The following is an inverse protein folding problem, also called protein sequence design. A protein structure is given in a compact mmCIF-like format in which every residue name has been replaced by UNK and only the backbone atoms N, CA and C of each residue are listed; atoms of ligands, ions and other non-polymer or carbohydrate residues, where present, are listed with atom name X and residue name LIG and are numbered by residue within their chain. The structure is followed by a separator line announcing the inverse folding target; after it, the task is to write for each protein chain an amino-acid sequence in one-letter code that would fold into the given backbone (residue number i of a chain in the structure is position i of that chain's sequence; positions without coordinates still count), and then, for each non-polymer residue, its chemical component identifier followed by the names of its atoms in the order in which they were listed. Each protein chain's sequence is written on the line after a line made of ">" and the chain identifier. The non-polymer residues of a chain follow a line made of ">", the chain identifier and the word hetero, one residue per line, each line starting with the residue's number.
data_IF_222053071678
#
_entry.id   IF_222053071678
#
_cell.length_a   1.000
_cell.length_b   1.000
_cell.length_c   1.000
_cell.angle_alpha   90.00
_cell.angle_beta   90.00
_cell.angle_gamma   90.00
#
_symmetry.space_group_name_H-M   'P 1'
#
loop_
_entity.id
_entity.type
_entity.pdbx_description
1 polymer ?
#
# COMPACT_ATOMS: atom_id res chain seq x y z
N UNK A 1 -9.09 -6.06 10.14
CA UNK A 1 -8.45 -5.78 8.70
C UNK A 1 -7.16 -6.27 9.15
N UNK A 2 -7.29 -7.48 8.85
CA UNK A 2 -6.16 -8.12 10.31
C UNK A 2 -5.18 -9.01 9.55
N UNK A 3 -4.67 -8.76 8.21
CA UNK A 3 -3.34 -9.63 7.74
C UNK A 3 -3.24 -8.84 6.41
N UNK A 4 -4.00 -7.65 5.48
CA UNK A 4 -3.45 -6.95 4.79
C UNK A 4 -2.19 -5.65 4.71
N UNK A 5 -1.27 -5.54 3.89
CA UNK A 5 -0.35 -4.43 4.38
C UNK A 5 -0.79 -3.17 3.59
N UNK A 6 -1.34 -2.33 3.94
CA UNK A 6 -1.81 -1.14 3.47
C UNK A 6 -0.87 -0.58 2.90
N UNK A 7 -1.16 0.18 1.72
CA UNK A 7 0.17 1.53 1.35
C UNK A 7 -0.60 2.90 2.61
N UNK A 8 0.02 3.27 3.60
CA UNK A 8 -0.67 4.31 3.70
C UNK A 8 -0.58 5.57 2.97
N UNK A 9 -1.53 6.20 2.51
CA UNK A 9 -1.34 7.37 1.54
C UNK A 9 -2.07 8.96 2.56
N UNK A 10 -1.28 9.93 1.89
CA UNK A 10 -1.97 11.35 2.55
C UNK A 10 -2.92 11.61 1.81
N UNK A 11 -3.71 12.32 2.84
CA UNK A 11 -5.38 13.03 2.38
C UNK A 11 -4.99 13.39 0.73
N UNK A 12 -4.11 14.31 0.59
CA UNK A 12 -3.93 15.32 -0.68
C UNK A 12 -3.75 14.25 -1.44
N UNK A 13 -2.94 13.44 -1.55
CA UNK A 13 -2.52 12.33 -2.72
C UNK A 13 -4.12 11.35 -2.76
N UNK A 14 -4.99 11.06 -1.65
CA UNK A 14 -6.05 10.16 -1.82
C UNK A 14 -7.27 11.33 -2.67
N UNK A 15 -6.98 12.37 -2.04
CA UNK A 15 -7.73 13.48 -2.89
C UNK A 15 -7.88 13.82 -4.24
N UNK A 16 -6.61 13.82 -4.68
CA UNK A 16 -6.04 14.02 -6.03
C UNK A 16 -6.48 13.09 -6.90
N UNK A 17 -5.83 11.38 -6.85
CA UNK A 17 -6.18 10.62 -7.27
C UNK A 17 -7.66 9.87 -6.86
N UNK A 18 -8.25 10.62 -6.26
CA UNK A 18 -10.12 9.95 -5.74
C UNK A 18 -10.02 8.61 -5.15
N UNK A 19 -8.47 8.63 -4.34
CA UNK A 19 -8.81 6.94 -3.86
C UNK A 19 -9.37 7.16 -2.01
N UNK A 20 -9.98 5.84 -2.24
CA UNK A 20 -10.66 5.66 -0.82
C UNK A 20 -10.18 4.64 0.04
N UNK A 21 -10.11 4.76 1.64
CA UNK A 21 -9.73 3.89 2.13
C UNK A 21 -10.63 2.57 1.74
N UNK A 22 -9.38 1.18 1.79
CA UNK A 22 -9.83 0.41 1.32
C UNK A 22 -9.98 -0.12 -0.36
N UNK A 23 -9.69 0.72 -0.82
CA UNK A 23 -9.73 0.58 -2.74
C UNK A 23 -8.29 0.02 -2.56
N UNK A 24 -8.36 -1.00 -3.68
CA UNK A 24 -6.63 -1.69 -4.38
C UNK A 24 -6.22 -0.32 -5.07
N UNK A 25 -4.70 -0.41 -4.64
CA UNK A 25 -4.13 0.03 -5.91
C UNK A 25 -3.07 -0.41 -6.29
N UNK A 26 -2.26 0.10 -7.37
CA UNK A 26 -1.19 -0.64 -7.87
C UNK A 26 -0.36 0.78 -8.23
N UNK A 27 0.95 0.16 -7.27
CA UNK A 27 1.80 1.28 -7.56
C UNK A 27 2.82 0.32 -7.84
N UNK A 28 3.81 1.52 -9.19
CA UNK A 28 4.88 1.59 -10.26
C UNK A 28 6.05 2.31 -9.65
N UNK A 29 7.00 1.12 -9.77
CA UNK A 29 8.80 2.16 -9.46
C UNK A 29 9.28 1.26 -10.30
N UNK A 30 9.85 1.60 -11.43
CA UNK A 30 10.50 1.06 -12.41
C UNK A 30 10.00 -0.02 -13.07
N UNK A 31 10.90 -0.99 -13.11
CA UNK A 31 10.04 -2.76 -12.95
C UNK A 31 9.33 -3.25 -12.40
N UNK A 32 9.28 -3.02 -10.99
CA UNK A 32 8.30 -3.48 -9.99
C UNK A 32 7.09 -2.94 -10.14
N UNK A 33 6.27 -3.87 -9.86
CA UNK A 33 4.48 -3.26 -9.43
C UNK A 33 4.02 -4.05 -8.04
N UNK A 34 3.33 -3.49 -7.53
CA UNK A 34 2.57 -4.18 -6.01
C UNK A 34 1.23 -3.59 -6.22
N UNK A 35 0.71 -4.42 -6.02
CA UNK A 35 -0.59 -4.28 -5.78
C UNK A 35 -1.66 -4.32 -4.20
N UNK A 36 -1.41 -3.06 -3.58
CA UNK A 36 -2.13 -2.82 -2.22
C UNK A 36 -3.21 -2.39 -1.82
N UNK A 37 -3.79 -2.77 -0.77
CA UNK A 37 -5.27 -2.03 -0.41
C UNK A 37 -4.76 -0.50 0.29
N UNK A 38 -5.32 0.42 -0.11
CA UNK A 38 -5.02 1.81 0.10
C UNK A 38 -5.83 2.35 2.04
N UNK A 39 -4.72 3.28 2.06
CA UNK A 39 -5.44 3.19 3.51
C UNK A 39 -5.34 5.19 3.94
N UNK A 40 -5.93 5.36 4.01
CA UNK A 40 -5.63 7.07 3.73
C UNK A 40 -5.40 7.25 5.58
N UNK A 41 -4.15 7.83 5.79
CA UNK A 41 -3.60 8.39 7.20
C UNK A 41 -3.29 10.05 7.74
N UNK A 42 -4.69 10.37 8.65
CA UNK A 42 -4.73 11.59 8.72
C UNK A 42 -3.14 12.00 9.41
N UNK A 43 -2.19 13.24 8.59
CA UNK A 43 -1.11 13.53 9.33
C UNK A 43 -0.06 12.79 8.19
N UNK A 44 -0.18 11.93 7.25
CA UNK A 44 1.51 11.95 6.47
C UNK A 44 1.59 12.84 5.93
N UNK A 45 2.36 13.16 5.57
CA UNK A 45 3.33 14.57 4.98
C UNK A 45 2.81 14.45 3.34
N UNK A 46 2.47 15.89 2.85
CA UNK A 46 1.90 15.78 1.34
C UNK A 46 2.65 14.87 0.08
N UNK A 47 2.08 14.10 -0.39
CA UNK A 47 1.99 13.76 -1.65
C UNK A 47 3.19 12.15 -1.25
N UNK A 48 3.60 11.90 0.06
CA UNK A 48 4.15 10.79 0.76
C UNK A 48 3.30 9.56 0.51
N UNK A 49 3.77 8.46 0.32
CA UNK A 49 3.07 6.98 0.43
C UNK A 49 4.18 5.94 1.17
N UNK A 50 3.98 5.17 2.59
CA UNK A 50 4.17 4.90 3.05
C UNK A 50 3.85 2.98 2.86
N UNK A 51 5.04 2.20 2.38
CA UNK A 51 4.62 1.11 2.28
C UNK A 51 6.05 -0.04 3.74
N UNK A 52 4.94 -0.45 4.35
CA UNK A 52 5.82 -1.53 5.19
C UNK A 52 6.37 -2.05 4.32
N UNK A 53 7.63 -2.93 4.29
CA UNK A 53 8.74 -3.50 3.83
C UNK A 53 8.70 -4.55 4.50
N UNK A 54 7.97 -5.50 4.71
CA UNK A 54 8.42 -6.87 5.19
C UNK A 54 7.53 -8.26 5.14
N UNK A 55 6.59 -7.89 3.97
CA UNK A 55 5.89 -9.07 3.50
C UNK A 55 5.88 -9.65 2.27
N UNK A 56 7.82 -9.05 1.74
CA UNK A 56 8.21 -9.83 0.44
C UNK A 56 9.07 -10.42 -0.07
N UNK A 57 9.16 -11.86 1.20
CA UNK A 57 9.84 -12.45 1.45
C UNK A 57 9.47 -13.56 0.65
N UNK A 58 10.56 -14.18 -0.67
CA UNK A 58 10.09 -15.13 -1.60
C UNK A 58 10.04 -16.37 -0.81
N UNK A 59 10.40 -16.49 0.19
CA UNK A 59 10.34 -18.06 0.86
C UNK A 59 10.03 -17.25 2.50
N UNK A 60 8.53 -17.36 2.57
CA UNK A 60 8.27 -16.95 4.44
C UNK A 60 6.96 -17.98 4.07
N UNK A 61 7.40 -19.29 4.00
CA UNK A 61 6.68 -20.62 4.20
C UNK A 61 4.93 -20.39 3.81
N UNK A 62 4.11 -20.94 4.31
CA UNK A 62 2.77 -21.44 3.49
C UNK A 62 1.86 -20.32 3.59
N UNK A 63 2.51 -19.31 4.03
CA UNK A 63 1.32 -18.04 4.25
C UNK A 63 1.78 -16.53 3.85
N UNK A 64 2.76 -16.67 3.18
CA UNK A 64 3.82 -15.67 2.81
C UNK A 64 3.94 -15.41 1.18
N UNK A 65 3.31 -16.20 0.16
CA UNK A 65 3.17 -16.16 -1.28
C UNK A 65 2.10 -15.81 -1.79
N UNK A 66 2.05 -14.37 -2.45
CA UNK A 66 1.04 -13.80 -3.05
C UNK A 66 -0.24 -13.24 -1.86
N UNK A 67 0.19 -12.35 -1.01
CA UNK A 67 -0.54 -11.22 -0.75
C UNK A 67 0.19 -9.65 -1.00
#
# INVERSE_FOLDING_TARGET
>A
MTWDNPALLSPALAAHYGIGSGDVIELRLAERRLRVAAWIMPGQAEHSITLHLGYGRRRAGRVGNGL
#
